data_IF_160143976574
#
_entry.id   IF_160143976574
#
_cell.length_a   1.000
_cell.length_b   1.000
_cell.length_c   1.000
_cell.angle_alpha   90.00
_cell.angle_beta   90.00
_cell.angle_gamma   90.00
#
_symmetry.space_group_name_H-M   'P 1'
#
loop_
_entity.id
_entity.type
_entity.pdbx_description
1 polymer ?
#
# COMPACT_ATOMS: atom_id res chain seq x y z
N UNK A 1 -25.91 -20.20 38.15
CA UNK A 1 -24.84 -20.32 39.33
C UNK A 1 -23.60 -19.10 38.55
N UNK A 2 -23.08 -17.59 39.04
CA UNK A 2 -22.67 -17.05 38.45
C UNK A 2 -20.57 -17.30 38.83
N UNK A 3 -19.99 -17.38 37.87
CA UNK A 3 -18.44 -17.78 37.97
C UNK A 3 -18.28 -16.43 38.76
N UNK A 4 -16.99 -16.79 39.58
CA UNK A 4 -16.07 -15.49 40.30
C UNK A 4 -15.00 -15.91 39.11
N UNK A 5 -14.88 -14.54 38.01
CA UNK A 5 -13.80 -14.94 37.46
C UNK A 5 -12.52 -13.91 37.92
N UNK A 6 -12.44 -13.43 39.12
CA UNK A 6 -11.34 -12.77 39.94
C UNK A 6 -10.76 -13.95 40.85
N UNK A 7 -9.48 -13.82 40.26
CA UNK A 7 -8.81 -14.88 41.97
C UNK A 7 -8.35 -14.38 43.17
N UNK A 8 -8.72 -14.95 44.45
CA UNK A 8 -8.74 -14.48 45.10
C UNK A 8 -7.83 -12.93 45.87
N UNK A 9 -7.96 -12.28 46.60
CA UNK A 9 -7.40 -11.10 46.97
C UNK A 9 -6.15 -11.67 48.16
N UNK A 10 -4.98 -11.65 47.70
CA UNK A 10 -4.22 -11.35 48.95
C UNK A 10 -4.19 -11.32 49.95
N UNK A 11 -4.49 -11.09 51.39
CA UNK A 11 -4.30 -10.39 52.72
C UNK A 11 -3.26 -9.91 53.33
N UNK A 12 -2.73 -8.60 52.82
CA UNK A 12 -1.68 -7.83 52.68
C UNK A 12 -2.42 -6.23 52.84
N UNK A 13 -1.23 -5.39 53.75
CA UNK A 13 -1.57 -4.14 53.88
C UNK A 13 -2.16 -3.22 52.58
N UNK A 14 -3.15 -2.92 52.43
CA UNK A 14 -3.29 -1.56 51.50
C UNK A 14 -2.40 -0.89 50.90
N UNK A 15 -1.19 -0.52 51.51
CA UNK A 15 -0.49 0.45 51.16
C UNK A 15 0.63 -0.62 49.88
N UNK A 16 1.02 -1.69 50.77
CA UNK A 16 1.69 -2.55 49.49
C UNK A 16 1.09 -2.80 48.61
N UNK A 17 -0.39 -3.78 48.52
CA UNK A 17 -1.59 -3.95 47.61
C UNK A 17 -1.23 -3.04 46.57
N UNK A 18 -1.40 -1.72 47.21
CA UNK A 18 -1.44 -0.78 45.88
C UNK A 18 -0.14 -0.45 45.26
N UNK A 19 0.99 -0.94 45.80
CA UNK A 19 2.29 -0.57 45.03
C UNK A 19 2.45 -2.18 44.31
N UNK A 20 2.26 -3.25 44.74
CA UNK A 20 2.22 -4.27 43.71
C UNK A 20 1.17 -3.79 42.56
N UNK A 21 0.33 -3.53 42.92
CA UNK A 21 -0.65 -3.17 41.80
C UNK A 21 -0.24 -2.57 40.63
N UNK A 22 0.39 -1.17 41.45
CA UNK A 22 0.91 0.00 40.44
C UNK A 22 2.34 -0.83 39.34
N UNK A 23 3.07 -1.52 40.15
CA UNK A 23 4.11 -2.29 39.47
C UNK A 23 3.70 -3.30 38.28
N UNK A 24 2.62 -3.71 38.46
CA UNK A 24 1.73 -4.76 37.79
C UNK A 24 1.61 -4.12 36.47
N UNK A 25 0.66 -2.93 36.58
CA UNK A 25 0.13 -2.98 35.94
C UNK A 25 0.86 -1.81 34.59
N UNK A 26 2.08 -1.45 35.17
CA UNK A 26 3.41 -0.56 34.75
C UNK A 26 3.76 -1.54 33.76
N UNK A 27 4.33 -3.17 34.01
CA UNK A 27 4.73 -4.09 33.42
C UNK A 27 4.13 -4.63 32.10
N UNK A 28 2.81 -4.89 32.49
CA UNK A 28 1.76 -5.57 31.63
C UNK A 28 1.37 -3.52 30.35
N UNK A 29 1.52 -2.84 30.90
CA UNK A 29 1.77 -1.77 29.97
C UNK A 29 2.57 -1.91 28.92
N UNK A 30 4.13 -1.94 29.55
CA UNK A 30 5.75 -2.18 28.83
C UNK A 30 5.36 -3.53 28.23
N UNK A 31 4.82 -4.66 27.92
CA UNK A 31 5.03 -5.85 27.37
C UNK A 31 4.04 -5.63 26.59
N UNK A 32 2.58 -4.97 26.31
CA UNK A 32 1.69 -4.35 25.79
C UNK A 32 2.68 -3.67 25.03
N UNK A 33 2.92 -2.39 25.05
CA UNK A 33 3.86 -1.70 24.20
C UNK A 33 4.55 -2.28 23.23
N UNK A 34 5.49 -3.04 23.70
CA UNK A 34 6.50 -3.95 23.11
C UNK A 34 6.07 -5.26 22.04
N UNK A 35 4.69 -5.86 22.64
CA UNK A 35 3.92 -6.49 21.70
C UNK A 35 3.54 -5.65 20.40
N UNK A 36 2.91 -4.59 20.44
CA UNK A 36 2.49 -3.99 19.66
C UNK A 36 3.14 -3.42 18.74
N UNK A 37 4.55 -2.62 19.37
CA UNK A 37 5.86 -2.32 18.42
C UNK A 37 6.18 -3.87 17.00
N UNK A 38 6.24 -4.98 17.86
CA UNK A 38 6.54 -6.33 17.39
C UNK A 38 5.58 -6.43 15.85
N UNK A 39 4.12 -6.15 16.66
CA UNK A 39 3.46 -6.84 15.68
C UNK A 39 3.28 -6.35 14.38
N UNK A 40 3.23 -4.44 15.15
CA UNK A 40 3.06 -3.30 13.80
C UNK A 40 4.65 -3.41 12.65
N UNK A 41 5.54 -3.67 13.45
CA UNK A 41 6.62 -3.72 12.56
C UNK A 41 6.88 -5.00 11.63
N UNK A 42 6.58 -6.17 12.33
CA UNK A 42 6.37 -7.61 11.60
C UNK A 42 5.15 -7.45 10.29
N UNK A 43 4.01 -7.00 10.57
CA UNK A 43 3.46 -6.76 9.42
C UNK A 43 3.64 -5.72 8.75
N UNK A 44 4.66 -4.71 9.12
CA UNK A 44 4.91 -3.63 8.34
C UNK A 44 3.92 -2.52 7.92
N UNK A 45 2.74 -2.54 9.64
CA UNK A 45 1.80 -1.37 9.44
C UNK A 45 2.81 0.23 9.04
N UNK A 46 1.94 1.00 8.25
CA UNK A 46 2.01 2.17 8.26
C UNK A 46 0.98 3.32 8.13
N UNK A 47 0.77 3.98 8.89
CA UNK A 47 -0.32 5.06 8.39
C UNK A 47 -0.39 6.03 7.22
N UNK A 48 -1.78 6.41 6.90
CA UNK A 48 -1.97 6.01 5.75
C UNK A 48 -1.16 8.00 5.43
N UNK A 49 -1.27 8.22 4.09
CA UNK A 49 -0.54 9.26 4.15
C UNK A 49 -1.49 10.37 3.59
N UNK A 50 -2.65 9.78 3.27
CA UNK A 50 -3.92 10.50 2.72
C UNK A 50 -4.53 11.56 4.04
N UNK A 51 -4.64 12.56 2.88
CA UNK A 51 -4.94 14.26 3.81
C UNK A 51 -6.66 14.22 3.15
N UNK A 52 -7.43 15.59 3.66
CA UNK A 52 -8.41 16.01 3.49
C UNK A 52 -7.61 17.06 1.93
N UNK A 53 -8.14 16.69 0.51
CA UNK A 53 -7.93 18.02 -0.36
C UNK A 53 -7.47 17.17 -1.59
N UNK A 54 -6.53 15.72 -0.78
CA UNK A 54 -5.65 15.00 -2.49
C UNK A 54 -6.86 14.85 -3.19
N UNK A 55 -6.18 14.54 -4.41
CA UNK A 55 -6.91 13.40 -5.45
C UNK A 55 -6.39 12.31 -5.57
N UNK A 56 -7.25 11.41 -5.63
CA UNK A 56 -6.79 9.94 -5.34
C UNK A 56 -7.93 9.10 -6.10
N UNK A 57 -7.58 8.00 -7.03
CA UNK A 57 -8.41 6.55 -7.30
C UNK A 57 -8.70 6.05 -6.70
N UNK A 58 -9.97 4.97 -6.47
CA UNK A 58 -10.57 4.08 -6.23
C UNK A 58 -10.43 2.79 -6.48
N UNK A 59 -10.33 2.23 -6.00
CA UNK A 59 -9.75 0.69 -6.16
C UNK A 59 -11.56 0.06 -6.75
N UNK A 60 -11.38 -0.83 -8.06
CA UNK A 60 -12.71 -1.06 -8.51
C UNK A 60 -12.44 -2.43 -8.20
N UNK A 61 -14.19 -3.48 -7.96
CA UNK A 61 -14.16 -4.86 -8.62
C UNK A 61 -13.49 -5.08 -10.12
N UNK A 62 -12.35 -6.14 -9.98
CA UNK A 62 -12.48 -6.98 -10.78
C UNK A 62 -13.49 -7.53 -11.81
N UNK A 63 -13.47 -6.89 -13.09
CA UNK A 63 -14.95 -7.12 -14.21
C UNK A 63 -13.94 -8.27 -15.30
N UNK A 64 -13.00 -8.13 -16.04
CA UNK A 64 -12.42 -9.37 -16.19
C UNK A 64 -10.46 -9.05 -16.34
N UNK A 65 -10.12 -9.61 -17.38
CA UNK A 65 -8.80 -9.85 -17.24
C UNK A 65 -7.65 -8.35 -17.29
N UNK A 66 -8.56 -8.05 -18.50
CA UNK A 66 -8.02 -6.20 -18.90
C UNK A 66 -8.54 -5.34 -17.85
N UNK A 67 -9.58 -5.79 -17.10
CA UNK A 67 -10.24 -3.99 -16.31
C UNK A 67 -8.54 -3.69 -15.58
N UNK A 68 -8.67 -2.05 -15.18
CA UNK A 68 -7.85 -1.89 -14.41
C UNK A 68 -7.99 -1.86 -13.03
N UNK A 69 -7.46 -1.95 -11.91
CA UNK A 69 -7.34 -2.22 -10.58
C UNK A 69 -8.09 -1.37 -10.05
N UNK A 70 -8.21 0.10 -10.75
CA UNK A 70 -8.64 1.06 -10.12
C UNK A 70 -9.40 2.31 -11.15
N UNK A 71 -10.62 2.56 -10.62
CA UNK A 71 -11.40 3.42 -11.26
C UNK A 71 -10.61 4.93 -11.83
N UNK A 72 -11.01 5.01 -13.14
CA UNK A 72 -10.04 6.04 -14.19
C UNK A 72 -10.46 7.88 -13.60
N UNK A 73 -11.76 7.75 -12.89
CA UNK A 73 -12.33 9.04 -12.63
C UNK A 73 -11.36 9.42 -11.10
N UNK A 74 -11.12 10.20 -11.36
CA UNK A 74 -10.41 10.91 -9.65
C UNK A 74 -10.94 11.72 -8.78
N UNK A 75 -10.80 11.52 -7.41
CA UNK A 75 -11.84 11.45 -6.45
C UNK A 75 -11.09 12.72 -5.61
N UNK A 76 -12.28 13.46 -5.11
CA UNK A 76 -11.26 14.28 -4.05
C UNK A 76 -11.30 13.48 -2.42
N UNK A 77 -10.73 13.82 -1.49
CA UNK A 77 -10.74 13.62 -0.44
C UNK A 77 -11.31 14.37 0.92
N UNK A 78 -12.30 13.90 1.13
CA UNK A 78 -13.00 15.29 1.76
C UNK A 78 -13.06 15.29 3.35
N UNK A 79 -12.59 13.80 3.70
CA UNK A 79 -12.64 13.36 5.24
C UNK A 79 -12.15 12.28 5.79
N UNK A 80 -11.27 12.07 6.39
CA UNK A 80 -10.26 10.84 7.17
C UNK A 80 -11.37 10.95 8.91
N UNK A 81 -11.51 9.32 8.97
CA UNK A 81 -11.40 9.16 10.10
C UNK A 81 -10.77 7.44 10.31
N UNK A 82 -9.63 7.83 11.02
CA UNK A 82 -9.07 6.51 11.12
C UNK A 82 -8.51 6.43 9.90
N UNK A 83 -9.28 4.86 9.78
CA UNK A 83 -7.91 4.32 8.28
C UNK A 83 -9.62 4.33 7.38
N UNK A 84 -10.84 4.53 7.98
CA UNK A 84 -11.81 5.55 7.52
C UNK A 84 -11.73 6.52 6.32
N UNK A 85 -11.79 6.70 4.78
CA UNK A 85 -11.42 7.56 3.85
C UNK A 85 -13.03 8.14 3.14
N UNK A 86 -13.08 9.09 2.93
CA UNK A 86 -14.53 9.62 2.42
C UNK A 86 -14.09 10.14 1.44
N UNK A 87 -14.30 10.38 0.04
CA UNK A 87 -13.66 10.88 -1.01
C UNK A 87 -15.20 11.04 -1.90
N UNK A 88 -15.06 12.55 -2.44
CA UNK A 88 -16.05 12.37 -3.80
C UNK A 88 -15.83 12.65 -4.67
N UNK A 89 -16.91 12.96 -5.90
CA UNK A 89 -16.54 13.66 -7.35
C UNK A 89 -17.63 13.94 -7.54
N UNK A 90 -17.68 14.59 -8.78
CA UNK A 90 -19.32 15.23 -9.25
C UNK A 90 -20.14 14.30 -8.93
N UNK A 91 -20.65 13.05 -9.72
CA UNK A 91 -20.97 11.87 -9.63
C UNK A 91 -21.18 11.21 -8.50
N UNK A 92 -20.56 10.88 -7.49
CA UNK A 92 -20.49 10.03 -6.31
C UNK A 92 -19.55 10.13 -5.40
N UNK A 93 -19.87 9.71 -3.78
CA UNK A 93 -19.71 9.56 -2.78
C UNK A 93 -18.99 8.82 -2.56
N UNK A 94 -17.99 8.43 -2.04
CA UNK A 94 -17.64 6.88 -1.81
C UNK A 94 -16.60 7.13 -0.35
N UNK A 95 -17.22 5.94 0.69
CA UNK A 95 -16.71 5.77 1.81
C UNK A 95 -15.91 4.02 2.33
N UNK A 96 -14.53 4.32 2.29
CA UNK A 96 -13.88 2.43 1.91
C UNK A 96 -12.51 2.91 3.18
N UNK A 97 -11.80 2.20 3.48
CA UNK A 97 -10.51 1.84 3.86
C UNK A 97 -9.53 2.99 2.89
N UNK A 98 -8.45 3.31 3.68
CA UNK A 98 -7.68 4.12 3.34
C UNK A 98 -7.18 3.39 2.21
N UNK A 99 -6.90 1.67 2.56
CA UNK A 99 -5.81 1.29 1.40
C UNK A 99 -6.79 0.69 0.18
N UNK A 100 -7.64 1.27 -0.05
CA UNK A 100 -8.72 1.13 -0.83
C UNK A 100 -8.39 2.37 -2.19
N UNK A 101 -7.26 3.47 -1.39
CA UNK A 101 -7.46 4.23 -2.33
C UNK A 101 -5.62 4.43 -3.03
N UNK A 102 -5.29 5.14 -4.07
CA UNK A 102 -4.29 5.09 -4.88
C UNK A 102 -4.09 6.61 -5.06
N UNK A 103 -3.35 7.53 -4.32
CA UNK A 103 -3.07 9.15 -4.35
C UNK A 103 -2.18 9.34 -5.61
N UNK A 104 -2.98 10.21 -6.60
CA UNK A 104 -2.31 10.84 -8.01
C UNK A 104 -1.25 12.07 -7.51
N UNK A 105 -0.30 11.61 -7.84
CA UNK A 105 0.60 12.86 -8.11
C UNK A 105 1.00 14.14 -8.49
N UNK A 106 0.32 15.08 -8.16
CA UNK A 106 0.32 16.44 -8.99
C UNK A 106 0.76 16.51 -10.03
N UNK A 107 1.50 15.90 -10.59
CA UNK A 107 2.08 16.12 -11.73
C UNK A 107 1.23 15.32 -13.23
N UNK A 108 0.82 14.28 -12.26
CA UNK A 108 -0.56 13.50 -13.06
C UNK A 108 -1.56 13.76 -12.74
N UNK A 109 -1.98 15.12 -12.25
CA UNK A 109 -3.11 15.43 -12.11
C UNK A 109 -4.24 15.80 -12.96
N UNK A 110 -4.79 15.43 -13.88
CA UNK A 110 -5.78 16.06 -15.20
C UNK A 110 -6.48 16.79 -15.12
N UNK A 111 -6.63 17.56 -13.89
CA UNK A 111 -7.67 19.03 -13.46
C UNK A 111 -6.59 20.15 -13.59
N UNK A 112 -5.04 19.66 -13.39
CA UNK A 112 -3.84 21.11 -12.96
C UNK A 112 -3.32 21.14 -14.89
N UNK A 113 -3.48 19.93 -15.26
CA UNK A 113 -2.95 19.62 -16.68
C UNK A 113 -4.01 20.94 -17.97
N UNK A 114 -4.98 20.88 -17.65
CA UNK A 114 -6.44 21.67 -18.58
C UNK A 114 -5.54 23.13 -18.74
N UNK A 115 -4.98 23.61 -17.59
CA UNK A 115 -4.98 25.14 -17.11
C UNK A 115 -3.91 25.88 -18.50
N UNK A 116 -2.67 24.70 -19.10
CA UNK A 116 -1.24 24.78 -19.66
C UNK A 116 -1.45 24.41 -20.56
N UNK A 117 -2.57 23.74 -21.44
CA UNK A 117 -2.39 23.67 -23.13
C UNK A 117 -3.68 24.45 -23.82
N UNK A 118 -3.64 25.77 -23.70
CA UNK A 118 -4.13 26.81 -25.05
C UNK A 118 -3.04 27.58 -25.45
N UNK A 119 -2.16 26.77 -26.54
CA UNK A 119 -1.66 27.69 -27.42
C UNK A 119 -0.69 26.52 -28.67
N UNK A 120 -1.39 26.86 -29.55
CA UNK A 120 -0.48 26.55 -31.26
C UNK A 120 0.12 25.18 -31.32
N UNK A 121 -0.77 24.80 -32.35
CA UNK A 121 -0.23 23.36 -33.10
C UNK A 121 0.44 23.75 -34.26
N UNK A 122 1.49 22.66 -34.49
CA UNK A 122 1.57 22.24 -36.01
C UNK A 122 2.52 20.96 -36.11
N UNK A 123 2.23 19.67 -37.01
CA UNK A 123 2.94 19.00 -38.02
C UNK A 123 4.15 18.87 -38.14
N UNK A 124 4.64 17.66 -37.72
CA UNK A 124 5.38 16.83 -38.94
C UNK A 124 5.64 15.50 -38.45
N UNK A 125 5.72 13.95 -39.95
CA UNK A 125 5.85 12.75 -38.84
C UNK A 125 7.83 12.81 -39.07
N UNK A 126 8.27 11.56 -39.14
CA UNK A 126 9.42 11.32 -38.45
C UNK A 126 10.89 10.44 -39.39
N UNK A 127 11.93 10.75 -39.02
CA UNK A 127 12.67 9.56 -39.66
C UNK A 127 13.64 9.27 -38.40
N UNK A 128 13.89 7.83 -39.07
CA UNK A 128 14.70 6.52 -38.22
C UNK A 128 15.74 7.28 -38.27
N UNK A 129 17.15 6.41 -37.45
CA UNK A 129 18.38 5.72 -37.50
C UNK A 129 19.65 5.78 -36.30
N UNK A 130 19.91 5.27 -36.08
CA UNK A 130 21.38 5.31 -35.31
C UNK A 130 21.48 5.35 -33.41
N UNK A 131 21.56 4.45 -32.79
CA UNK A 131 22.60 4.51 -31.61
C UNK A 131 23.95 4.67 -31.93
N UNK A 132 24.76 4.99 -30.97
CA UNK A 132 25.64 4.40 -30.49
C UNK A 132 25.84 4.94 -28.91
N UNK A 133 25.94 3.71 -28.03
CA UNK A 133 26.87 4.22 -27.06
C UNK A 133 26.87 4.78 -25.51
N UNK A 134 27.29 4.28 -24.52
CA UNK A 134 27.69 3.64 -23.51
C UNK A 134 27.84 3.66 -22.37
N UNK A 135 27.52 3.24 -21.31
CA UNK A 135 27.85 3.65 -19.73
C UNK A 135 27.29 2.44 -19.17
N UNK A 136 28.46 1.34 -19.07
CA UNK A 136 27.78 -0.57 -18.00
C UNK A 136 27.58 0.31 -16.69
N UNK A 137 26.57 -0.47 -16.18
CA UNK A 137 26.94 -1.23 -14.72
C UNK A 137 26.38 -2.21 -14.69
N UNK A 138 27.32 -2.71 -14.71
CA UNK A 138 27.29 -4.38 -14.52
C UNK A 138 26.86 -4.54 -12.60
N UNK A 139 25.64 -4.16 -12.17
CA UNK A 139 25.09 -4.87 -11.12
C UNK A 139 24.48 -5.88 -11.25
N UNK A 140 25.18 -7.16 -11.16
CA UNK A 140 25.17 -8.30 -11.16
C UNK A 140 23.45 -8.74 -10.30
N UNK A 141 22.63 -8.66 -11.22
CA UNK A 141 21.22 -9.33 -10.25
C UNK A 141 21.78 -10.35 -9.59
N UNK A 142 21.53 -10.83 -8.34
CA UNK A 142 21.24 -11.76 -7.49
C UNK A 142 20.07 -12.46 -8.26
N UNK A 143 19.88 -13.06 -9.21
CA UNK A 143 18.51 -14.46 -9.49
C UNK A 143 19.75 -15.80 -9.91
N UNK A 144 19.28 -16.26 -8.84
CA UNK A 144 19.08 -17.73 -8.57
C UNK A 144 19.42 -17.84 -10.42
N UNK A 145 20.24 -18.39 -11.24
CA UNK A 145 20.40 -18.84 -12.43
C UNK A 145 19.95 -20.36 -12.26
N UNK A 146 18.42 -20.40 -12.15
CA UNK A 146 17.84 -22.10 -12.27
C UNK A 146 18.26 -22.95 -13.51
N UNK A 147 18.48 -23.88 -13.74
CA UNK A 147 18.84 -24.74 -15.00
C UNK A 147 17.42 -25.03 -15.38
N UNK A 148 16.84 -24.47 -16.37
CA UNK A 148 15.84 -25.31 -17.10
C UNK A 148 15.44 -26.23 -18.19
N UNK A 149 15.08 -27.15 -17.24
CA UNK A 149 14.67 -28.42 -18.15
C UNK A 149 13.90 -28.07 -18.90
N UNK A 150 13.23 -28.31 -20.54
CA UNK A 150 12.58 -28.33 -21.08
C UNK A 150 11.49 -29.32 -20.75
N UNK A 151 10.11 -29.05 -20.68
CA UNK A 151 8.91 -29.54 -21.02
C UNK A 151 9.32 -30.81 -21.64
N UNK A 152 8.65 -31.98 -21.30
CA UNK A 152 8.84 -33.33 -21.87
C UNK A 152 8.05 -33.30 -23.47
N UNK A 153 6.83 -32.62 -23.07
CA UNK A 153 6.32 -32.13 -24.40
C UNK A 153 7.19 -31.64 -26.21
N UNK A 154 8.39 -31.72 -26.09
CA UNK A 154 8.72 -30.70 -26.74
C UNK A 154 10.18 -31.73 -27.29
N UNK A 155 10.66 -33.12 -27.19
CA UNK A 155 11.65 -33.93 -27.06
C UNK A 155 11.85 -34.05 -28.40
N UNK A 156 10.67 -33.49 -28.92
CA UNK A 156 10.48 -34.15 -30.76
C UNK A 156 10.82 -33.25 -31.38
N UNK A 157 11.14 -32.35 -31.40
CA UNK A 157 11.24 -31.21 -32.86
C UNK A 157 12.89 -30.71 -32.20
N UNK A 158 13.80 -30.37 -33.22
CA UNK A 158 14.54 -29.61 -33.19
C UNK A 158 14.60 -28.15 -33.44
N UNK A 159 15.69 -27.44 -32.28
CA UNK A 159 15.62 -26.46 -31.93
C UNK A 159 17.09 -25.69 -32.30
N UNK A 160 17.19 -25.23 -33.21
CA UNK A 160 18.24 -24.91 -33.87
C UNK A 160 18.47 -23.48 -33.07
N UNK A 161 19.54 -23.27 -32.24
CA UNK A 161 19.88 -22.07 -31.45
C UNK A 161 21.16 -21.60 -32.18
N UNK A 162 21.12 -20.05 -32.32
CA UNK A 162 21.58 -19.69 -33.29
C UNK A 162 22.72 -18.62 -32.31
#
# INVERSE_FOLDING_TARGET
RKLKTTLPEPDLPRVIYDDIQRKMERRDAEQKSKQKLYADNKSRARESSLSPGMVVLVKQPKQNKLSTPFDPNPFVVKEKKGTMVTASNDLKTVTRNSSQFKVIPPELNPERNQEKQGNEAQTENPPSVANPNQDEITESLRRSNRQRRQPARFTDYVTTIN
#
